data_IF_281807716540
#
_entry.id   IF_281807716540
#
_cell.length_a   1.000
_cell.length_b   1.000
_cell.length_c   1.000
_cell.angle_alpha   90.00
_cell.angle_beta   90.00
_cell.angle_gamma   90.00
#
_symmetry.space_group_name_H-M   'P 1'
#
loop_
_entity.id
_entity.type
_entity.pdbx_description
1 polymer ?
#
# COMPACT_ATOMS: atom_id res chain seq x y z
N UNK A 1 -3.55 -21.29 -14.45
CA UNK A 1 -4.62 -21.55 -15.11
C UNK A 1 -4.77 -20.56 -16.78
N UNK A 2 -4.78 -21.31 -18.21
CA UNK A 2 -5.39 -20.46 -18.99
C UNK A 2 -6.26 -19.30 -19.17
N UNK A 3 -5.77 -18.58 -19.54
CA UNK A 3 -7.08 -16.86 -19.19
C UNK A 3 -7.96 -17.27 -20.30
N UNK A 4 -7.71 -17.87 -21.35
CA UNK A 4 -9.03 -17.42 -22.15
C UNK A 4 -10.29 -18.29 -21.83
N UNK A 5 -11.32 -17.24 -22.18
CA UNK A 5 -12.80 -18.33 -22.05
C UNK A 5 -13.00 -19.11 -22.63
N UNK A 6 -12.13 -19.76 -23.51
CA UNK A 6 -12.37 -20.60 -24.55
C UNK A 6 -11.87 -22.46 -23.20
N UNK A 7 -11.59 -21.74 -22.12
CA UNK A 7 -10.44 -22.85 -21.00
C UNK A 7 -12.04 -22.67 -20.06
N UNK A 8 -12.64 -21.79 -20.01
CA UNK A 8 -13.43 -21.57 -19.03
C UNK A 8 -14.11 -23.30 -18.29
N UNK A 9 -14.46 -24.38 -18.87
CA UNK A 9 -15.28 -25.30 -18.65
C UNK A 9 -13.96 -26.41 -17.95
N UNK A 10 -12.91 -26.37 -18.30
CA UNK A 10 -11.70 -26.50 -17.74
C UNK A 10 -11.48 -26.42 -16.77
N UNK A 11 -11.21 -24.77 -16.69
CA UNK A 11 -11.15 -24.06 -15.50
C UNK A 11 -11.86 -24.92 -14.13
N UNK A 12 -13.22 -24.61 -14.22
CA UNK A 12 -13.62 -25.10 -13.09
C UNK A 12 -13.86 -25.74 -12.37
N UNK A 13 -13.40 -27.05 -12.79
CA UNK A 13 -13.01 -28.28 -11.92
C UNK A 13 -12.03 -28.26 -10.92
N UNK A 14 -10.96 -26.98 -11.18
CA UNK A 14 -9.83 -26.79 -10.59
C UNK A 14 -10.40 -26.28 -9.27
N UNK A 15 -11.56 -25.36 -9.28
CA UNK A 15 -11.38 -24.51 -8.19
C UNK A 15 -12.12 -25.10 -6.47
N UNK A 16 -12.55 -26.05 -7.15
CA UNK A 16 -13.17 -27.62 -5.85
C UNK A 16 -11.98 -27.22 -4.66
N UNK A 17 -10.70 -27.46 -5.20
CA UNK A 17 -9.57 -27.93 -4.36
C UNK A 17 -8.35 -27.29 -4.43
N UNK A 18 -8.65 -25.84 -4.41
CA UNK A 18 -7.68 -24.85 -4.57
C UNK A 18 -7.65 -24.19 -3.05
N UNK A 19 -6.39 -24.16 -2.63
CA UNK A 19 -6.17 -23.52 -0.77
C UNK A 19 -5.54 -22.15 -1.04
N UNK A 20 -5.30 -21.80 -2.52
CA UNK A 20 -4.74 -20.27 -2.88
C UNK A 20 -4.09 -19.71 -4.30
N UNK A 21 -4.90 -18.78 -4.30
CA UNK A 21 -4.97 -18.02 -5.62
C UNK A 21 -4.11 -17.20 -5.22
N UNK A 22 -3.21 -16.80 -6.90
CA UNK A 22 -2.44 -15.80 -7.44
C UNK A 22 -3.58 -15.30 -8.28
N UNK A 23 -3.85 -13.96 -8.70
CA UNK A 23 -4.59 -12.94 -9.21
C UNK A 23 -3.67 -12.20 -10.09
N UNK A 24 -2.86 -12.42 -11.09
CA UNK A 24 -2.03 -11.85 -11.64
C UNK A 24 -2.68 -10.84 -13.10
N UNK A 25 -2.15 -9.69 -12.97
CA UNK A 25 -2.42 -8.99 -14.27
C UNK A 25 -0.97 -8.20 -14.62
N UNK A 26 -1.17 -7.61 -15.92
CA UNK A 26 0.54 -6.87 -16.00
C UNK A 26 0.09 -5.39 -16.81
N UNK A 27 1.09 -5.04 -15.55
CA UNK A 27 0.96 -3.09 -15.23
C UNK A 27 1.18 -2.50 -16.67
N UNK A 28 1.80 -3.21 -17.79
CA UNK A 28 1.31 -2.07 -19.32
C UNK A 28 0.27 -2.42 -19.94
N UNK A 29 -0.78 -3.40 -19.02
CA UNK A 29 -2.43 -3.57 -19.86
C UNK A 29 -3.07 -3.22 -18.92
N UNK A 30 -3.32 -2.32 -19.11
CA UNK A 30 -5.09 -1.76 -18.39
C UNK A 30 -5.87 -2.70 -18.62
N UNK A 31 -6.68 -2.93 -19.87
CA UNK A 31 -7.11 -4.62 -20.05
C UNK A 31 -7.24 -5.60 -19.01
N UNK A 32 -6.05 -6.00 -18.84
CA UNK A 32 -6.00 -7.10 -18.08
C UNK A 32 -6.34 -6.94 -15.98
N UNK A 33 -6.04 -5.55 -15.86
CA UNK A 33 -6.51 -5.01 -14.64
C UNK A 33 -7.72 -5.22 -14.68
N UNK A 34 -8.64 -4.42 -15.67
CA UNK A 34 -10.07 -4.91 -15.51
C UNK A 34 -10.96 -6.08 -15.41
N UNK A 35 -9.79 -6.90 -15.90
CA UNK A 35 -10.49 -8.44 -16.11
C UNK A 35 -9.90 -9.11 -14.47
N UNK A 36 -9.61 -8.64 -13.56
CA UNK A 36 -9.54 -9.18 -12.03
C UNK A 36 -10.74 -8.89 -11.66
N UNK A 37 -11.74 -8.01 -11.58
CA UNK A 37 -13.17 -8.22 -11.38
C UNK A 37 -13.99 -9.26 -11.54
N UNK A 38 -13.68 -9.63 -12.92
CA UNK A 38 -14.45 -10.62 -13.58
C UNK A 38 -14.03 -12.14 -13.09
N UNK A 39 -12.42 -12.27 -12.86
CA UNK A 39 -11.49 -13.30 -12.33
C UNK A 39 -12.22 -13.34 -11.09
N UNK A 40 -12.10 -12.70 -9.94
CA UNK A 40 -12.88 -12.71 -8.62
C UNK A 40 -14.30 -13.03 -8.31
N UNK A 41 -15.25 -12.69 -9.26
CA UNK A 41 -16.71 -13.21 -9.36
C UNK A 41 -16.47 -14.70 -9.99
N UNK A 42 -15.88 -15.03 -10.78
CA UNK A 42 -15.95 -16.20 -11.60
C UNK A 42 -15.21 -17.10 -10.09
N UNK A 43 -14.16 -16.83 -9.93
CA UNK A 43 -13.71 -17.33 -8.04
C UNK A 43 -15.12 -18.41 -7.18
N UNK A 44 -15.83 -16.77 -7.07
CA UNK A 44 -16.98 -16.83 -5.98
C UNK A 44 -18.51 -17.91 -6.74
N UNK A 45 -18.16 -17.89 -7.36
CA UNK A 45 -19.61 -18.45 -8.12
C UNK A 45 -19.10 -20.38 -7.97
N UNK A 46 -17.51 -20.32 -8.52
CA UNK A 46 -17.46 -21.67 -8.68
C UNK A 46 -17.22 -22.47 -7.54
N UNK A 47 -16.26 -21.81 -6.70
CA UNK A 47 -15.54 -21.82 -5.38
C UNK A 47 -17.14 -22.53 -4.46
N UNK A 48 -18.40 -21.92 -4.60
CA UNK A 48 -19.37 -21.99 -3.74
C UNK A 48 -19.03 -21.66 -2.01
N UNK A 49 -19.45 -22.23 -1.17
CA UNK A 49 -18.97 -22.09 0.26
C UNK A 49 -17.13 -22.36 0.45
N UNK A 50 -17.18 -22.92 -0.31
CA UNK A 50 -15.24 -23.38 -0.45
C UNK A 50 -14.42 -21.52 -0.17
N UNK A 51 -15.46 -20.82 -0.51
CA UNK A 51 -14.85 -19.30 -1.20
C UNK A 51 -13.88 -18.79 -0.04
N UNK A 52 -14.78 -18.80 0.91
CA UNK A 52 -13.96 -18.13 2.43
C UNK A 52 -12.72 -18.81 2.85
N UNK A 53 -12.15 -19.71 2.06
CA UNK A 53 -11.12 -20.76 2.87
C UNK A 53 -10.28 -20.12 1.65
N UNK A 54 -10.40 -20.07 0.81
CA UNK A 54 -9.30 -19.66 -0.30
C UNK A 54 -8.11 -18.33 0.10
N UNK A 55 -7.35 -18.33 0.07
CA UNK A 55 -6.53 -17.33 0.09
C UNK A 55 -5.93 -16.60 -1.06
N UNK A 56 -6.42 -15.24 -1.33
CA UNK A 56 -6.53 -14.75 -2.58
C UNK A 56 -5.01 -13.79 -2.57
N UNK A 57 -4.20 -13.81 -3.24
CA UNK A 57 -2.78 -12.84 -3.42
C UNK A 57 -3.29 -11.97 -4.67
N UNK A 58 -3.06 -10.82 -5.20
CA UNK A 58 -2.90 -9.60 -6.16
C UNK A 58 -1.20 -9.39 -6.55
N UNK A 59 -1.56 -9.90 -8.04
CA UNK A 59 0.11 -9.14 -8.41
C UNK A 59 0.09 -8.33 -9.93
N UNK A 60 0.68 -7.48 -9.67
CA UNK A 60 0.74 -6.45 -10.77
C UNK A 60 2.08 -7.29 -11.36
N UNK A 61 2.08 -7.64 -12.43
CA UNK A 61 3.45 -8.27 -13.29
C UNK A 61 4.00 -7.56 -14.38
N UNK A 62 4.99 -7.46 -14.98
CA UNK A 62 6.15 -6.87 -15.56
C UNK A 62 6.52 -5.39 -15.23
N UNK A 63 6.50 -5.09 -14.24
CA UNK A 63 6.63 -4.27 -13.68
C UNK A 63 8.21 -3.59 -13.93
N UNK A 64 8.70 -4.46 -14.69
CA UNK A 64 10.85 -4.00 -15.08
C UNK A 64 9.97 -3.28 -16.76
N UNK A 65 8.86 -3.12 -17.14
CA UNK A 65 8.62 -2.69 -18.43
C UNK A 65 7.40 -1.52 -18.60
N UNK A 66 7.53 -0.53 -19.86
CA UNK A 66 7.21 0.21 -19.83
C UNK A 66 6.64 0.86 -21.55
N UNK A 67 5.88 1.75 -21.12
CA UNK A 67 5.21 2.63 -20.57
C UNK A 67 4.60 1.63 -19.86
N UNK A 68 3.79 2.05 -18.66
CA UNK A 68 2.98 1.59 -17.80
C UNK A 68 1.13 2.21 -17.67
N UNK A 69 0.60 0.95 -17.98
CA UNK A 69 -0.54 1.47 -18.19
C UNK A 69 -1.80 1.44 -16.80
N UNK A 70 -1.09 0.88 -16.01
CA UNK A 70 -1.83 0.93 -14.13
C UNK A 70 -0.90 1.46 -13.22
N UNK A 71 -1.27 2.14 -12.77
CA UNK A 71 -0.57 2.80 -11.81
C UNK A 71 -0.48 2.04 -10.12
N UNK A 72 0.55 2.10 -9.73
CA UNK A 72 0.69 1.33 -8.33
C UNK A 72 -0.83 1.79 -7.16
N UNK A 73 -0.84 3.24 -7.42
CA UNK A 73 -1.94 3.35 -6.46
C UNK A 73 -3.15 3.25 -7.27
N UNK A 74 -3.24 3.44 -8.04
CA UNK A 74 -4.65 2.28 -8.91
C UNK A 74 -5.37 0.94 -8.43
N UNK A 75 -3.93 0.16 -8.66
CA UNK A 75 -4.08 -1.17 -8.39
C UNK A 75 -4.12 -1.47 -6.84
N UNK A 76 -2.82 -0.70 -5.97
CA UNK A 76 -3.25 -1.21 -4.45
C UNK A 76 -4.59 -0.48 -3.82
N UNK A 77 -5.03 0.12 -4.11
CA UNK A 77 -6.09 0.67 -3.92
C UNK A 77 -7.61 0.00 -4.43
N UNK A 78 -7.74 -0.74 -5.87
CA UNK A 78 -8.59 -1.78 -5.92
C UNK A 78 -8.52 -2.93 -4.60
N UNK A 79 -7.14 -3.49 -4.76
CA UNK A 79 -6.47 -4.72 -4.24
C UNK A 79 -7.77 -4.24 -2.35
N UNK A 80 -6.84 -2.96 -1.55
CA UNK A 80 -7.28 -2.49 -0.43
C UNK A 80 -8.64 -2.60 -0.02
N UNK A 81 -9.99 -2.09 -1.25
CA UNK A 81 -11.27 -2.03 -0.43
C UNK A 81 -11.53 -3.67 -0.89
N UNK A 82 -10.69 -4.43 -1.16
CA UNK A 82 -11.60 -5.79 -0.86
C UNK A 82 -10.92 -6.59 0.06
N UNK A 83 -9.41 -5.94 0.65
CA UNK A 83 -9.63 -6.48 1.57
C UNK A 83 -8.08 -7.73 1.09
N UNK A 84 -7.30 -7.53 -0.21
CA UNK A 84 -6.52 -8.36 -0.56
C UNK A 84 -4.89 -7.78 -0.87
N UNK A 85 -4.16 -8.97 -0.41
CA UNK A 85 -2.60 -8.37 -0.56
C UNK A 85 -2.33 -8.08 -1.91
N UNK A 86 -1.76 -7.41 -2.11
CA UNK A 86 -1.00 -7.24 -3.51
C UNK A 86 0.11 -6.44 -3.09
N UNK A 87 0.65 -7.33 -4.68
CA UNK A 87 2.44 -7.18 -4.79
C UNK A 87 2.89 -6.82 -6.25
N UNK A 88 3.81 -6.01 -6.28
CA UNK A 88 4.45 -5.35 -7.63
C UNK A 88 5.47 -6.28 -7.83
N UNK A 89 5.18 -6.71 -8.84
CA UNK A 89 5.97 -8.40 -9.46
C UNK A 89 6.68 -8.07 -10.61
N UNK A 90 7.88 -8.65 -11.10
CA UNK A 90 8.85 -9.09 -12.30
C UNK A 90 9.31 -10.72 -12.23
N UNK A 91 8.48 -11.37 -12.94
CA UNK A 91 8.64 -12.46 -13.28
C UNK A 91 10.18 -12.40 -14.33
N UNK A 92 10.28 -11.62 -14.93
CA UNK A 92 12.21 -11.58 -15.70
C UNK A 92 13.03 -11.14 -14.48
N UNK A 93 13.23 -10.15 -13.59
CA UNK A 93 13.70 -9.94 -12.40
C UNK A 93 14.32 -10.77 -11.21
N UNK A 94 12.77 -11.29 -11.21
CA UNK A 94 12.41 -12.07 -9.63
C UNK A 94 12.08 -10.71 -8.72
N UNK A 95 11.68 -9.42 -8.70
CA UNK A 95 11.41 -8.63 -7.76
C UNK A 95 9.94 -9.04 -7.66
N UNK A 96 9.58 -9.32 -6.65
CA UNK A 96 8.46 -9.58 -5.64
C UNK A 96 7.91 -10.38 -5.51
N UNK A 97 8.64 -11.82 -6.35
CA UNK A 97 8.10 -12.68 -6.73
C UNK A 97 8.07 -13.89 -5.00
N UNK A 98 9.22 -13.91 -4.76
CA UNK A 98 9.38 -14.68 -3.32
C UNK A 98 8.61 -13.81 -2.18
N UNK A 99 7.78 -12.61 -1.90
CA UNK A 99 7.05 -11.84 -1.07
C UNK A 99 5.90 -12.55 -1.15
N UNK A 100 5.48 -12.35 -2.70
CA UNK A 100 3.44 -12.45 -3.27
C UNK A 100 3.65 -13.74 -2.63
N UNK A 101 4.83 -14.68 -3.02
CA UNK A 101 4.38 -16.22 -3.05
C UNK A 101 4.15 -16.53 -1.41
N UNK A 102 5.18 -16.01 -0.58
CA UNK A 102 5.50 -16.53 0.43
C UNK A 102 4.25 -15.89 1.24
N UNK A 103 3.34 -14.54 1.21
CA UNK A 103 2.52 -14.07 2.12
C UNK A 103 1.22 -14.93 1.19
N UNK A 104 0.95 -15.37 0.24
CA UNK A 104 0.07 -16.58 -0.18
C UNK A 104 0.43 -18.11 0.59
N UNK A 105 1.53 -18.50 0.83
CA UNK A 105 1.60 -19.85 2.10
C UNK A 105 1.56 -19.73 3.10
N UNK A 106 2.06 -18.34 3.68
CA UNK A 106 1.12 -18.24 5.11
C UNK A 106 -0.25 -18.08 5.04
N UNK A 107 -0.96 -17.13 4.43
CA UNK A 107 -2.34 -16.85 4.63
C UNK A 107 -3.37 -18.38 4.34
N UNK A 108 -2.87 -19.49 3.39
CA UNK A 108 -3.36 -20.79 3.48
C UNK A 108 -3.36 -21.84 4.79
N UNK A 109 -1.88 -21.32 5.20
CA UNK A 109 -1.44 -22.24 6.62
C UNK A 109 -2.17 -21.68 7.52
N UNK A 110 -2.23 -20.33 7.53
CA UNK A 110 -2.83 -19.50 9.20
C UNK A 110 -4.08 -18.65 8.70
N UNK A 111 -4.99 -19.50 8.07
CA UNK A 111 -6.70 -18.48 7.92
C UNK A 111 -7.05 -17.48 8.81
N UNK A 112 -6.72 -17.90 10.06
CA UNK A 112 -7.34 -16.92 10.74
C UNK A 112 -6.36 -15.69 11.71
N UNK A 113 -5.06 -15.66 11.27
CA UNK A 113 -4.10 -14.80 11.47
C UNK A 113 -4.90 -13.47 10.98
N UNK A 114 -5.26 -12.37 11.50
CA UNK A 114 -6.01 -11.41 11.20
C UNK A 114 -5.07 -10.46 10.20
N UNK A 115 -5.61 -10.60 8.55
CA UNK A 115 -4.59 -10.11 7.77
C UNK A 115 -3.42 -9.17 7.94
N UNK A 116 -2.65 -9.44 8.06
CA UNK A 116 -1.54 -8.65 8.83
C UNK A 116 -1.08 -7.78 7.49
N UNK A 117 -1.02 -8.00 6.42
CA UNK A 117 -0.84 -7.11 5.21
C UNK A 117 -1.89 -5.77 5.56
N UNK A 118 -2.71 -5.33 5.79
CA UNK A 118 -3.51 -4.14 6.34
C UNK A 118 -3.37 -3.70 7.53
N UNK A 119 -2.82 -4.46 8.47
CA UNK A 119 -2.10 -3.68 9.36
C UNK A 119 -0.62 -3.05 9.23
N UNK A 120 -0.08 -4.00 8.70
CA UNK A 120 1.84 -4.04 8.00
C UNK A 120 1.92 -2.68 6.89
N UNK A 121 0.75 -2.65 6.36
CA UNK A 121 0.76 -1.95 4.67
C UNK A 121 -0.06 -0.24 5.30
N UNK A 122 -0.47 -0.49 6.91
CA UNK A 122 -1.13 0.90 7.42
C UNK A 122 -2.77 1.17 6.63
N UNK A 123 -3.21 0.40 5.73
CA UNK A 123 -4.39 0.53 4.93
C UNK A 123 -5.78 0.41 5.53
N UNK A 124 -5.82 -0.17 6.34
CA UNK A 124 -6.67 -0.85 7.37
C UNK A 124 -7.99 0.57 7.90
N UNK A 125 -6.77 2.02 7.94
CA UNK A 125 -7.27 2.88 8.71
C UNK A 125 -7.93 4.18 8.15
N UNK A 126 -7.47 4.23 6.73
CA UNK A 126 -8.05 5.07 6.13
C UNK A 126 -9.43 5.51 5.59
N UNK A 127 -10.11 4.76 5.36
CA UNK A 127 -11.34 4.77 4.93
C UNK A 127 -12.85 4.93 5.51
N UNK A 128 -12.74 3.76 6.48
CA UNK A 128 -13.37 3.97 7.64
C UNK A 128 -14.14 5.12 8.25
N UNK A 129 -13.10 6.29 7.95
CA UNK A 129 -13.01 7.39 8.73
C UNK A 129 -13.67 8.65 7.45
N UNK A 130 -13.64 7.88 6.69
CA UNK A 130 -14.12 8.67 5.48
C UNK A 130 -16.06 8.92 4.83
N UNK A 131 -16.27 7.94 5.69
CA UNK A 131 -17.65 8.02 5.24
C UNK A 131 -18.79 8.66 6.61
N UNK A 132 -18.21 8.74 7.81
CA UNK A 132 -18.57 9.27 8.78
C UNK A 132 -18.87 11.11 8.94
N UNK A 133 -17.93 11.83 8.08
CA UNK A 133 -18.43 13.32 7.71
C UNK A 133 -18.94 13.70 6.80
N UNK A 134 -20.34 13.19 7.38
CA UNK A 134 -21.80 14.15 6.34
C UNK A 134 -22.06 15.33 7.37
N UNK A 135 -21.49 16.64 7.15
CA UNK A 135 -22.24 17.71 8.54
C UNK A 135 -23.79 18.00 8.25
N UNK A 136 -24.52 17.10 9.32
CA UNK A 136 -25.58 17.56 9.68
C UNK A 136 -25.31 19.27 10.71
N UNK A 137 -26.08 19.72 10.40
CA UNK A 137 -26.21 21.32 10.96
C UNK A 137 -26.81 21.25 12.18
N UNK A 138 -26.21 21.43 13.27
CA UNK A 138 -26.80 22.93 14.44
C UNK A 138 -25.70 23.01 15.47
N UNK A 139 -26.07 24.18 16.05
CA UNK A 139 -25.80 25.46 16.87
C UNK A 139 -25.59 24.96 18.66
N UNK A 140 -24.33 25.60 18.75
CA UNK A 140 -23.97 26.19 20.30
C UNK A 140 -24.67 25.23 21.30
N UNK A 141 -23.45 25.06 22.22
CA UNK A 141 -23.55 25.56 23.71
C UNK A 141 -22.09 25.25 24.49
N UNK A 142 -21.68 26.47 25.60
CA UNK A 142 -20.59 26.35 26.06
C UNK A 142 -20.20 25.57 26.67
N UNK A 143 -18.74 25.69 27.43
CA UNK A 143 -18.35 25.48 28.74
C UNK A 143 -17.71 24.14 29.00
N UNK A 144 -16.82 23.79 30.02
CA UNK A 144 -15.67 24.25 30.60
C UNK A 144 -14.42 23.10 31.34
N UNK A 145 -13.14 24.04 31.19
CA UNK A 145 -12.20 23.42 32.31
C UNK A 145 -12.13 22.38 32.90
N UNK A 146 -10.77 21.78 33.13
CA UNK A 146 -10.22 21.27 34.43
C UNK A 146 -8.94 20.58 33.75
N UNK A 147 -7.70 21.31 34.68
CA UNK A 147 -6.13 20.50 34.80
C UNK A 147 -6.37 19.34 35.72
N UNK A 148 -5.13 18.83 35.50
CA UNK A 148 -4.22 18.25 36.49
C UNK A 148 -3.07 17.37 36.30
N UNK A 149 -1.75 17.39 36.72
CA UNK A 149 -0.14 17.36 36.51
C UNK A 149 -0.51 15.77 37.29
N UNK A 150 0.97 14.93 37.18
CA UNK A 150 2.10 15.05 37.53
C UNK A 150 1.96 12.87 37.04
N UNK A 151 3.09 12.32 37.82
CA UNK A 151 4.82 12.53 37.77
C UNK A 151 5.07 11.04 37.08
N UNK A 152 6.66 11.64 37.42
CA UNK A 152 7.68 10.06 37.03
C UNK A 152 7.90 9.25 38.04
N UNK A 153 8.88 7.90 38.09
CA UNK A 153 9.30 7.52 38.63
C UNK A 153 10.39 6.68 37.46
N UNK A 154 12.05 6.69 38.05
CA UNK A 154 12.71 5.78 37.50
C UNK A 154 12.99 4.39 38.18
N UNK A 155 13.40 2.95 37.58
CA UNK A 155 14.64 2.60 38.30
C UNK A 155 15.71 1.27 37.05
N UNK A 156 16.87 1.74 37.68
CA UNK A 156 18.34 0.89 37.00
C UNK A 156 18.18 -0.30 37.04
N UNK A 157 18.93 -1.39 36.66
CA UNK A 157 20.39 -1.82 36.75
C UNK A 157 20.26 -3.24 36.10
N UNK A 158 21.72 -3.27 35.21
CA UNK A 158 22.65 -4.54 35.08
C UNK A 158 22.43 -5.74 34.28
N UNK A 159 23.11 -6.27 33.53
CA UNK A 159 23.29 -7.78 32.43
C UNK A 159 24.58 -8.28 32.99
N UNK A 160 24.94 -9.29 32.53
CA UNK A 160 24.45 -10.34 31.51
C UNK A 160 24.72 -11.52 31.67
N UNK A 161 25.40 -13.15 30.92
CA UNK A 161 25.73 -12.99 29.41
C UNK A 161 24.71 -14.25 28.68
N UNK A 162 24.95 -14.13 27.54
CA UNK A 162 24.89 -15.31 26.29
C UNK A 162 24.64 -16.48 25.78
N UNK A 163 23.59 -16.76 24.52
CA UNK A 163 24.16 -17.73 23.64
C UNK A 163 23.34 -17.18 22.16
N UNK A 164 24.13 -17.36 20.85
CA UNK A 164 24.06 -17.16 19.85
C UNK A 164 22.79 -17.59 19.17
N UNK A 165 22.00 -16.96 18.51
CA UNK A 165 20.79 -17.39 17.32
C UNK A 165 20.76 -16.48 16.39
N UNK A 166 20.95 -16.63 15.00
CA UNK A 166 21.09 -16.12 13.73
C UNK A 166 19.86 -15.71 13.11
N UNK A 167 19.90 -14.27 13.43
CA UNK A 167 18.13 -13.15 13.12
C UNK A 167 18.02 -13.59 11.59
N UNK A 168 16.61 -13.38 11.76
CA UNK A 168 15.49 -12.89 11.04
C UNK A 168 15.28 -11.67 10.75
N UNK A 169 15.35 -10.20 10.20
CA UNK A 169 15.64 -9.04 10.21
C UNK A 169 13.93 -8.43 9.84
N UNK A 170 13.05 -8.52 11.20
CA UNK A 170 11.63 -7.68 11.13
C UNK A 170 12.29 -6.25 11.20
N UNK A 171 11.11 -5.75 9.53
CA UNK A 171 11.41 -4.45 9.19
C UNK A 171 10.68 -3.21 9.82
N UNK A 172 10.83 -3.40 11.54
CA UNK A 172 10.29 -2.27 11.89
C UNK A 172 11.41 -1.33 12.83
N UNK A 173 12.75 -1.92 12.47
CA UNK A 173 14.20 -1.01 12.70
C UNK A 173 14.49 0.19 11.75
N UNK A 174 14.85 1.22 12.48
CA UNK A 174 15.42 2.46 11.71
C UNK A 174 16.89 1.28 11.43
N UNK A 175 17.39 1.57 10.00
CA UNK A 175 19.05 1.05 9.87
C UNK A 175 19.56 2.37 10.82
N UNK A 176 21.04 1.43 10.57
CA UNK A 176 21.96 2.07 11.39
C UNK A 176 22.47 3.28 11.29
N UNK A 177 21.50 3.56 9.64
CA UNK A 177 21.70 5.10 8.88
C UNK A 177 20.56 6.17 9.65
N UNK A 178 19.33 5.70 10.50
CA UNK A 178 18.71 6.20 10.89
C UNK A 178 17.08 6.74 10.14
N UNK A 179 17.55 6.26 9.26
CA UNK A 179 15.94 6.13 7.95
C UNK A 179 15.50 4.57 7.75
N UNK A 180 14.40 4.46 6.92
CA UNK A 180 13.47 3.38 6.52
C UNK A 180 13.95 3.24 5.18
N UNK A 181 13.78 1.97 4.48
CA UNK A 181 13.48 1.33 3.16
C UNK A 181 12.72 2.66 2.65
N UNK A 182 11.20 2.56 3.48
CA UNK A 182 10.16 3.25 2.91
C UNK A 182 10.73 4.63 2.24
N UNK A 183 11.32 5.32 3.41
CA UNK A 183 12.38 6.93 2.89
C UNK A 183 12.68 6.80 2.02
N UNK A 184 13.58 5.71 1.41
CA UNK A 184 14.54 6.09 0.38
C UNK A 184 13.88 6.30 -0.62
N UNK A 185 12.94 4.61 -1.02
CA UNK A 185 12.05 4.85 -1.83
C UNK A 185 11.00 5.83 -2.15
N UNK A 186 10.78 6.32 -1.24
CA UNK A 186 9.42 7.97 -1.77
C UNK A 186 10.44 8.74 -2.40
N UNK A 187 11.58 9.07 -1.49
CA UNK A 187 12.56 10.42 -2.13
C UNK A 187 13.25 9.70 -3.86
N UNK A 188 13.44 8.49 -3.76
CA UNK A 188 13.67 7.91 -5.05
C UNK A 188 13.02 8.16 -6.18
N UNK A 189 11.30 8.14 -5.86
CA UNK A 189 10.40 8.33 -6.92
C UNK A 189 10.04 9.77 -6.88
N UNK A 190 10.43 10.58 -5.96
CA UNK A 190 10.49 11.97 -6.31
C UNK A 190 11.51 12.83 -7.15
N UNK A 191 12.53 12.16 -7.07
CA UNK A 191 13.54 12.65 -7.85
C UNK A 191 13.45 12.26 -9.11
N UNK A 192 12.98 11.01 -9.95
CA UNK A 192 12.71 10.69 -10.81
C UNK A 192 12.03 11.18 -11.65
N UNK A 193 10.57 11.80 -11.05
CA UNK A 193 9.23 12.06 -11.19
C UNK A 193 9.13 13.26 -12.69
N UNK A 194 8.83 13.40 -13.47
CA UNK A 194 8.63 14.26 -15.10
C UNK A 194 7.77 15.35 -14.34
N UNK A 195 6.68 15.34 -14.38
CA UNK A 195 5.65 16.08 -13.95
C UNK A 195 5.57 16.14 -12.50
N UNK A 196 4.83 17.46 -12.34
CA UNK A 196 4.77 18.39 -11.14
C UNK A 196 3.38 17.01 -9.90
N UNK A 197 2.33 16.56 -11.24
CA UNK A 197 1.49 15.77 -10.65
C UNK A 197 2.08 14.03 -10.35
N UNK A 198 3.24 13.86 -11.47
CA UNK A 198 3.56 12.42 -10.33
C UNK A 198 4.82 12.58 -9.28
N UNK A 199 4.99 13.83 -8.92
CA UNK A 199 5.84 14.05 -8.08
C UNK A 199 4.81 13.72 -6.88
N UNK A 200 3.69 14.20 -6.96
CA UNK A 200 2.61 14.21 -5.76
C UNK A 200 1.62 12.78 -5.98
N UNK A 201 1.70 12.25 -6.97
CA UNK A 201 1.18 10.86 -6.92
C UNK A 201 0.16 10.86 -7.65
N UNK A 202 -0.27 12.02 -7.93
CA UNK A 202 -1.62 12.54 -8.52
C UNK A 202 -1.79 11.81 -10.11
N UNK A 203 -2.98 11.87 -10.29
CA UNK A 203 -3.42 12.33 -12.33
C UNK A 203 -3.57 13.79 -12.16
N UNK A 204 -3.61 14.00 -13.87
CA UNK A 204 -4.12 15.51 -14.37
C UNK A 204 -4.32 16.12 -14.00
N UNK A 205 -6.49 15.29 -13.55
CA UNK A 205 -7.46 16.14 -13.31
C UNK A 205 -7.49 15.76 -11.41
N UNK A 206 -6.72 16.11 -10.72
CA UNK A 206 -6.79 16.03 -9.65
C UNK A 206 -7.20 17.64 -8.90
N UNK A 207 -7.86 17.92 -7.91
CA UNK A 207 -8.22 19.27 -7.55
C UNK A 207 -7.50 19.59 -6.64
N UNK A 208 -7.80 20.53 -6.04
CA UNK A 208 -7.12 21.62 -5.08
C UNK A 208 -6.56 21.31 -3.78
N UNK A 209 -7.65 20.19 -3.44
CA UNK A 209 -8.12 19.68 -1.83
C UNK A 209 -6.76 18.33 -2.04
N UNK A 210 -7.01 17.61 -3.10
CA UNK A 210 -6.36 16.01 -3.73
C UNK A 210 -5.09 16.93 -3.55
N UNK A 211 -4.28 17.80 -4.18
CA UNK A 211 -3.00 18.17 -4.13
C UNK A 211 -2.44 18.60 -2.96
N UNK A 212 -3.30 19.57 -2.20
CA UNK A 212 -3.04 19.77 -0.60
C UNK A 212 -2.79 18.57 0.27
N UNK A 213 -4.20 17.40 0.12
CA UNK A 213 -3.81 16.36 1.18
C UNK A 213 -2.77 15.62 0.59
N UNK A 214 -2.01 15.15 -0.83
CA UNK A 214 -0.96 14.70 -1.08
C UNK A 214 0.65 15.30 -0.79
N UNK A 215 0.15 16.33 -0.54
CA UNK A 215 1.51 17.26 -0.23
C UNK A 215 2.01 17.18 1.42
N UNK A 216 0.67 17.01 2.13
CA UNK A 216 0.76 17.05 3.48
C UNK A 216 1.20 15.63 3.84
N UNK A 217 0.52 14.75 3.28
CA UNK A 217 1.22 13.63 3.61
C UNK A 217 2.75 13.15 3.36
N UNK A 218 3.53 13.49 1.99
CA UNK A 218 4.43 12.94 1.64
C UNK A 218 5.67 14.60 2.21
N UNK A 219 5.08 15.56 2.69
CA UNK A 219 5.93 16.73 3.49
C UNK A 219 5.89 15.65 4.86
N UNK A 220 4.93 15.05 5.48
CA UNK A 220 5.32 14.79 7.09
C UNK A 220 6.03 13.74 6.99
N UNK A 221 6.49 12.99 5.42
CA UNK A 221 7.32 11.78 5.55
C UNK A 221 8.68 12.26 5.04
N UNK A 222 9.18 12.63 4.09
CA UNK A 222 10.32 13.53 3.77
C UNK A 222 10.88 14.54 4.26
N UNK A 223 10.22 15.39 5.23
CA UNK A 223 10.72 16.06 6.06
C UNK A 223 12.21 16.30 6.42
N UNK A 224 12.79 17.28 5.76
CA UNK A 224 15.07 17.17 6.36
C UNK A 224 15.02 17.58 7.51
N UNK A 225 13.87 17.73 8.49
CA UNK A 225 14.20 17.54 9.91
C UNK A 225 13.69 16.84 10.66
N UNK A 226 12.78 15.52 10.04
CA UNK A 226 12.74 14.14 10.40
C UNK A 226 13.25 13.15 9.99
N UNK A 227 14.00 13.37 8.56
CA UNK A 227 14.26 12.57 7.71
C UNK A 227 15.78 12.66 7.28
N UNK A 228 16.28 11.89 8.00
CA UNK A 228 18.00 12.16 7.47
C UNK A 228 18.29 11.44 6.24
N UNK A 229 17.40 10.66 5.14
CA UNK A 229 18.05 9.90 4.49
C UNK A 229 18.50 10.66 3.17
N UNK A 230 19.53 10.05 2.50
CA UNK A 230 20.54 10.89 1.10
C UNK A 230 18.95 11.77 0.23
N UNK A 231 19.33 12.94 -0.35
CA UNK A 231 18.05 13.52 -1.09
C UNK A 231 17.06 13.99 -0.23
N UNK A 232 16.63 13.92 0.55
CA UNK A 232 15.53 14.25 1.26
C UNK A 232 15.13 15.92 1.77
N UNK A 233 16.06 16.62 1.36
CA UNK A 233 16.31 17.72 0.89
C UNK A 233 15.37 17.95 -0.29
N UNK A 234 16.48 17.93 -1.76
CA UNK A 234 15.76 18.17 -3.25
C UNK A 234 14.43 17.32 -3.16
N UNK A 235 14.28 16.62 -2.60
CA UNK A 235 13.00 15.91 -3.02
C UNK A 235 11.82 16.21 -1.99
N UNK A 236 11.82 17.33 -1.11
CA UNK A 236 11.28 18.09 -0.34
C UNK A 236 10.79 19.23 -1.23
N UNK A 237 12.24 20.00 -1.75
CA UNK A 237 11.95 21.39 -2.55
C UNK A 237 11.28 20.79 -3.72
N UNK A 238 11.58 19.64 -4.27
CA UNK A 238 10.67 19.40 -5.77
C UNK A 238 8.87 18.93 -5.43
N UNK A 239 8.60 18.22 -4.38
CA UNK A 239 7.79 18.28 -3.85
C UNK A 239 6.75 19.55 -3.55
N UNK A 240 7.35 20.38 -3.30
CA UNK A 240 6.77 21.97 -2.48
C UNK A 240 6.59 22.78 -3.95
N UNK A 241 7.68 22.41 -4.93
CA UNK A 241 7.94 23.49 -6.11
C UNK A 241 6.67 23.00 -7.17
N UNK A 242 6.43 21.30 -6.82
CA UNK A 242 4.91 20.89 -7.73
C UNK A 242 3.58 21.46 -7.13
N UNK A 243 3.36 21.31 -5.57
CA UNK A 243 2.11 22.18 -5.03
C UNK A 243 2.05 23.30 -5.50
N UNK A 244 3.42 24.32 -5.84
CA UNK A 244 2.86 25.61 -6.24
C UNK A 244 2.61 25.72 -7.28
N UNK A 245 3.24 24.95 -8.32
CA UNK A 245 3.07 25.30 -9.54
C UNK A 245 1.64 24.56 -9.97
N UNK A 246 1.18 23.90 -9.51
CA UNK A 246 -0.21 23.00 -9.69
C UNK A 246 -1.53 24.10 -8.97
N UNK A 247 -1.27 24.46 -7.86
CA UNK A 247 -2.35 25.42 -6.95
C UNK A 247 -2.25 26.71 -8.16
N UNK A 248 -1.23 27.00 -8.40
CA UNK A 248 -1.03 28.30 -9.21
C UNK A 248 -1.59 28.35 -11.04
N UNK A 249 -1.28 27.39 -11.78
CA UNK A 249 -1.59 26.60 -12.67
C UNK A 249 -2.87 27.08 -13.44
N UNK A 250 -3.95 27.55 -12.62
CA UNK A 250 -5.22 27.79 -12.71
C UNK A 250 -6.00 26.50 -13.28
N UNK A 251 -5.61 24.95 -12.42
CA UNK A 251 -6.74 24.04 -12.61
C UNK A 251 -8.38 24.67 -12.98
N UNK A 252 -9.00 24.25 -13.96
CA UNK A 252 -10.79 24.51 -14.79
C UNK A 252 -11.28 24.81 -13.00
#
# INVERSE_FOLDING_TARGET
>A
MAGDVVYYEVRNEFYTAVSGILLVFDVTRQSSFHSLGRWLQELRTEAGNHVSEIAVCVCGNKTDQFPREVTYFEASQWCARRNLPYFETSALTGHGVDEAIHTLLESIVEPNAESTWAQQNGDRHWWEMSEKESPETHSNKASSKSHSTMQSQHNTRETPPSKQKVGHTDSRQKDTNGYTQKEVNIIKRIQNARTHYEILGLGPQATKEEINKAYRKLASVIHPDKNTSPGSEEAFKALTAARRALLNSGLP
#
